data_IF_601934635774
#
_entry.id   IF_601934635774
#
_cell.length_a   1.000
_cell.length_b   1.000
_cell.length_c   1.000
_cell.angle_alpha   90.00
_cell.angle_beta   90.00
_cell.angle_gamma   90.00
#
_symmetry.space_group_name_H-M   'P 1'
#
loop_
_entity.id
_entity.type
_entity.pdbx_description
1 polymer ?
#
# COMPACT_ATOMS: atom_id res chain seq x y z
N UNK A 1 64.61 -19.42 13.50
CA UNK A 1 66.01 -19.83 12.40
C UNK A 1 65.31 -19.34 11.12
N UNK A 2 66.12 -18.73 10.78
CA UNK A 2 65.71 -18.56 8.79
C UNK A 2 67.17 -19.22 8.19
N UNK A 3 66.67 -19.05 6.81
CA UNK A 3 66.82 -18.92 5.94
C UNK A 3 66.35 -19.23 4.60
N UNK A 4 65.62 -19.10 3.55
CA UNK A 4 65.79 -18.29 2.16
C UNK A 4 64.14 -18.02 1.39
N UNK A 5 64.12 -16.39 0.58
CA UNK A 5 65.24 -16.27 -0.45
C UNK A 5 65.68 -17.60 -1.43
N UNK A 6 64.94 -16.80 -2.93
CA UNK A 6 64.88 -15.98 -3.52
C UNK A 6 63.94 -15.48 -4.38
N UNK A 7 63.34 -15.04 -5.54
CA UNK A 7 63.36 -13.38 -5.27
C UNK A 7 62.53 -13.12 -6.70
N UNK A 8 62.51 -11.64 -6.90
CA UNK A 8 61.69 -11.49 -8.41
C UNK A 8 62.96 -10.84 -9.75
N UNK A 9 61.89 -10.61 -10.40
CA UNK A 9 62.39 -9.05 -11.05
C UNK A 9 60.78 -8.37 -11.80
N UNK A 10 60.14 -7.66 -11.99
CA UNK A 10 60.36 -6.17 -12.32
C UNK A 10 60.17 -6.15 -13.74
N UNK A 11 59.63 -5.81 -14.22
CA UNK A 11 59.02 -5.39 -15.99
C UNK A 11 57.98 -4.32 -15.92
N UNK A 12 58.58 -2.74 -15.89
CA UNK A 12 58.10 -1.32 -15.64
C UNK A 12 57.94 -0.71 -17.30
N UNK A 13 56.60 0.28 -17.57
CA UNK A 13 56.31 1.05 -18.30
C UNK A 13 56.88 0.57 -19.81
N UNK A 14 55.64 1.20 -21.02
CA UNK A 14 55.71 2.23 -21.58
C UNK A 14 54.47 2.97 -21.60
N UNK A 15 54.36 4.25 -22.31
CA UNK A 15 53.60 5.16 -22.17
C UNK A 15 53.09 5.84 -23.47
N UNK A 16 52.44 5.19 -24.56
CA UNK A 16 52.35 6.11 -25.77
C UNK A 16 51.02 6.53 -26.31
N UNK A 17 50.70 8.00 -26.21
CA UNK A 17 49.70 8.40 -26.93
C UNK A 17 50.16 8.98 -28.71
N UNK A 18 48.90 8.91 -29.19
CA UNK A 18 48.81 9.62 -29.94
C UNK A 18 48.04 9.70 -31.68
N UNK A 19 46.89 10.34 -31.57
CA UNK A 19 46.44 10.48 -32.25
C UNK A 19 45.35 9.53 -33.53
N UNK A 20 44.01 9.70 -33.41
CA UNK A 20 42.89 9.59 -34.46
C UNK A 20 41.80 10.16 -34.53
N UNK A 21 42.12 11.31 -34.81
CA UNK A 21 41.18 12.85 -35.10
C UNK A 21 40.29 12.22 -35.73
N UNK A 22 38.94 12.47 -35.47
CA UNK A 22 37.62 12.44 -36.22
C UNK A 22 36.65 13.67 -35.15
N UNK A 23 36.02 14.49 -35.55
CA UNK A 23 34.88 15.58 -34.61
C UNK A 23 34.06 15.92 -36.42
N UNK A 24 33.30 16.50 -36.52
CA UNK A 24 31.48 15.87 -36.07
C UNK A 24 31.24 15.50 -37.02
N UNK A 25 29.44 14.80 -37.17
CA UNK A 25 28.17 14.97 -37.40
C UNK A 25 27.26 14.90 -37.12
N UNK A 26 26.63 16.56 -36.77
CA UNK A 26 25.50 16.24 -36.21
C UNK A 26 24.56 16.75 -37.61
N UNK A 27 23.07 15.98 -37.05
CA UNK A 27 21.71 16.74 -37.56
C UNK A 27 21.10 15.46 -38.46
N UNK A 28 19.83 15.78 -37.97
CA UNK A 28 18.49 15.09 -38.72
C UNK A 28 18.30 13.58 -39.15
N UNK A 29 18.01 13.11 -38.44
CA UNK A 29 16.91 11.35 -38.57
C UNK A 29 16.41 11.39 -37.55
N UNK A 30 14.89 12.28 -38.13
CA UNK A 30 13.39 12.13 -36.86
C UNK A 30 12.86 10.80 -36.87
N UNK A 31 13.80 9.84 -35.48
CA UNK A 31 13.43 8.98 -35.36
C UNK A 31 11.96 8.55 -34.32
N UNK A 32 11.06 8.64 -34.64
CA UNK A 32 10.05 7.72 -33.46
C UNK A 32 10.08 7.05 -32.62
N UNK A 33 9.06 8.22 -31.58
CA UNK A 33 8.54 7.14 -30.47
C UNK A 33 9.09 6.82 -29.48
N UNK A 34 10.54 7.04 -28.53
CA UNK A 34 10.13 6.88 -27.53
C UNK A 34 9.70 6.80 -26.31
N UNK A 35 8.95 5.58 -26.10
CA UNK A 35 7.68 5.49 -25.67
C UNK A 35 8.59 5.26 -24.18
N UNK A 36 8.77 5.91 -23.10
CA UNK A 36 8.83 5.55 -21.71
C UNK A 36 8.53 4.17 -21.14
N UNK A 37 9.67 3.77 -20.59
CA UNK A 37 9.79 1.99 -20.53
C UNK A 37 8.59 1.73 -19.15
N UNK A 38 7.61 1.26 -19.78
CA UNK A 38 6.50 0.81 -18.73
C UNK A 38 6.99 0.00 -18.39
N UNK A 39 7.61 -0.47 -17.74
CA UNK A 39 7.78 -1.60 -16.25
C UNK A 39 6.60 -1.54 -15.91
N UNK A 40 5.75 -1.85 -16.49
CA UNK A 40 3.89 -1.76 -15.95
C UNK A 40 3.92 -2.89 -14.79
N UNK A 41 4.11 -2.59 -13.55
CA UNK A 41 3.93 -3.37 -12.47
C UNK A 41 2.39 -2.95 -12.21
N UNK A 42 1.26 -3.38 -13.23
CA UNK A 42 0.06 -3.47 -13.33
C UNK A 42 -0.41 -3.00 -11.76
N UNK A 43 -0.96 -1.71 -11.64
CA UNK A 43 -1.21 -1.42 -10.57
C UNK A 43 -2.72 -1.59 -10.29
N UNK A 44 -2.93 -2.98 -10.17
CA UNK A 44 -4.08 -3.65 -10.02
C UNK A 44 -4.43 -3.78 -8.99
N UNK A 45 -5.39 -2.65 -8.87
CA UNK A 45 -6.38 -2.31 -7.35
C UNK A 45 -7.85 -3.53 -7.93
N UNK A 46 -7.68 -4.47 -7.05
CA UNK A 46 -8.84 -5.48 -7.07
C UNK A 46 -10.33 -5.31 -6.12
N UNK A 47 -11.31 -5.26 -6.70
CA UNK A 47 -12.34 -5.19 -6.23
C UNK A 47 -13.54 -6.68 -5.94
N UNK A 48 -14.09 -6.78 -4.91
CA UNK A 48 -15.07 -7.80 -4.72
C UNK A 48 -15.92 -7.33 -3.43
N UNK A 49 -17.27 -7.42 -4.37
CA UNK A 49 -18.83 -6.37 -3.44
C UNK A 49 -19.78 -7.40 -3.68
N UNK A 50 -19.78 -8.64 -3.66
CA UNK A 50 -20.67 -9.93 -3.08
C UNK A 50 -22.08 -8.89 -2.27
N UNK A 51 -21.59 -8.36 -1.66
CA UNK A 51 -23.07 -7.55 -1.14
C UNK A 51 -23.60 -6.29 -1.63
N UNK A 52 -23.05 -5.54 -2.85
CA UNK A 52 -23.15 -4.33 -3.16
C UNK A 52 -23.19 -3.09 -2.37
N UNK A 53 -22.12 -3.14 -1.59
CA UNK A 53 -21.72 -2.45 -0.28
C UNK A 53 -21.41 -1.02 -0.49
N UNK A 54 -20.72 -1.05 -2.07
CA UNK A 54 -19.98 0.03 -2.29
C UNK A 54 -20.97 1.09 -2.71
N UNK A 55 -21.93 0.42 -3.41
CA UNK A 55 -23.25 1.13 -3.81
C UNK A 55 -24.38 1.97 -2.89
N UNK A 56 -24.38 1.32 -1.23
CA UNK A 56 -24.51 2.00 0.21
C UNK A 56 -23.74 2.81 0.76
N UNK A 57 -22.37 3.10 0.56
CA UNK A 57 -21.72 3.93 0.77
C UNK A 57 -21.81 5.33 0.16
N UNK A 58 -21.56 5.15 -1.36
CA UNK A 58 -22.23 6.31 -2.30
C UNK A 58 -23.51 6.49 -1.73
N UNK A 59 -23.97 6.17 -0.74
CA UNK A 59 -25.78 6.64 -0.49
C UNK A 59 -25.52 7.30 0.43
N UNK A 60 -24.92 7.22 1.55
CA UNK A 60 -25.24 7.16 2.93
C UNK A 60 -25.91 8.64 3.42
N UNK A 61 -26.75 8.99 4.56
CA UNK A 61 -27.12 9.26 5.08
C UNK A 61 -26.34 10.18 5.20
N UNK A 62 -26.70 11.90 5.46
CA UNK A 62 -25.93 12.51 6.57
C UNK A 62 -25.76 12.36 8.15
N UNK A 63 -26.84 11.48 8.80
CA UNK A 63 -26.65 11.35 10.06
C UNK A 63 -25.59 9.83 10.55
N UNK A 64 -25.31 8.70 9.02
CA UNK A 64 -24.33 7.88 9.36
C UNK A 64 -23.07 7.87 9.57
N UNK A 65 -22.34 7.32 10.36
CA UNK A 65 -20.99 7.23 10.98
C UNK A 65 -20.62 6.02 10.37
N UNK A 66 -19.13 6.24 9.62
CA UNK A 66 -18.59 5.56 8.68
C UNK A 66 -17.37 5.82 10.11
N UNK A 67 -16.95 4.11 10.78
CA UNK A 67 -15.68 3.81 11.23
C UNK A 67 -15.04 3.73 10.31
N UNK A 68 -13.55 4.25 10.49
CA UNK A 68 -12.16 3.86 9.35
C UNK A 68 -11.11 3.00 10.51
N UNK A 69 -10.57 1.93 10.44
CA UNK A 69 -9.89 1.29 11.47
C UNK A 69 -8.78 0.88 10.39
N UNK A 70 -7.67 1.44 10.96
CA UNK A 70 -6.08 1.57 10.11
C UNK A 70 -5.00 1.55 11.36
N UNK A 71 -4.11 0.17 10.56
CA UNK A 71 -3.15 -0.11 11.38
C UNK A 71 -2.45 1.00 11.75
N UNK A 72 -1.98 0.82 12.93
CA UNK A 72 -0.37 1.43 13.39
C UNK A 72 1.00 0.96 12.79
N UNK A 73 1.34 1.71 11.88
CA UNK A 73 2.12 1.72 10.32
C UNK A 73 3.83 2.20 10.58
N UNK A 74 4.79 1.80 10.37
CA UNK A 74 5.98 2.84 9.93
C UNK A 74 6.22 3.84 8.51
N UNK A 75 6.14 4.52 8.67
CA UNK A 75 6.02 5.82 7.58
C UNK A 75 7.00 5.17 6.64
N UNK A 76 6.14 5.25 5.49
CA UNK A 76 7.23 5.27 3.95
C UNK A 76 7.83 6.23 3.70
N UNK A 77 8.37 7.16 4.19
CA UNK A 77 8.78 8.64 4.39
C UNK A 77 10.69 8.23 4.44
N UNK A 78 11.26 7.08 4.53
CA UNK A 78 12.48 6.70 5.16
C UNK A 78 13.04 7.77 6.52
N UNK A 79 12.46 8.67 6.91
CA UNK A 79 12.34 9.67 7.63
C UNK A 79 11.92 9.14 9.01
N UNK A 80 13.16 8.49 10.06
CA UNK A 80 12.94 8.44 11.28
C UNK A 80 11.81 9.10 12.28
N UNK A 81 12.22 10.24 12.50
CA UNK A 81 11.67 11.36 13.12
C UNK A 81 10.57 11.71 12.28
N UNK A 82 9.96 11.14 11.55
CA UNK A 82 8.56 11.14 10.90
C UNK A 82 7.33 10.62 11.70
N UNK A 83 6.78 11.22 12.81
CA UNK A 83 5.69 10.06 13.45
C UNK A 83 4.23 10.60 12.75
N UNK A 84 4.12 10.99 11.63
CA UNK A 84 2.87 11.07 11.36
C UNK A 84 1.91 9.86 10.88
N UNK A 85 0.78 9.84 10.93
CA UNK A 85 -0.03 8.63 10.39
C UNK A 85 -0.15 8.45 8.95
N UNK A 86 0.09 7.19 8.61
CA UNK A 86 0.23 6.96 6.95
C UNK A 86 -0.83 7.04 6.27
N UNK A 87 -2.21 6.88 6.84
CA UNK A 87 -3.41 6.68 6.03
C UNK A 87 -4.12 8.59 6.63
N UNK A 88 -3.40 9.09 6.69
CA UNK A 88 -4.11 10.91 7.52
C UNK A 88 -4.54 10.66 5.71
N UNK A 89 -3.84 10.37 4.64
CA UNK A 89 -4.52 10.74 3.52
C UNK A 89 -5.86 10.07 2.85
N UNK A 90 -5.59 8.51 3.52
CA UNK A 90 -7.10 7.64 4.04
C UNK A 90 -8.04 8.44 4.35
N UNK A 91 -8.07 8.81 5.17
CA UNK A 91 -8.84 9.45 6.30
C UNK A 91 -9.85 11.04 5.50
N UNK A 92 -8.65 11.56 5.20
CA UNK A 92 -8.75 13.54 4.50
C UNK A 92 -9.91 12.77 3.47
N UNK A 93 -9.86 12.28 2.49
CA UNK A 93 -10.19 11.57 1.16
C UNK A 93 -11.33 10.80 1.32
N UNK A 94 -11.57 10.10 2.54
CA UNK A 94 -12.90 9.49 3.22
C UNK A 94 -13.85 11.10 3.51
N UNK A 95 -13.20 11.83 4.81
CA UNK A 95 -13.88 13.27 4.81
C UNK A 95 -14.26 14.00 3.67
N UNK A 96 -13.72 14.35 2.92
CA UNK A 96 -14.18 15.07 1.78
C UNK A 96 -15.27 14.48 0.60
N UNK A 97 -15.73 13.62 1.11
CA UNK A 97 -16.87 12.88 0.78
C UNK A 97 -18.04 12.35 1.82
N UNK A 98 -17.98 12.00 3.05
CA UNK A 98 -19.18 11.85 3.81
C UNK A 98 -18.32 12.76 5.20
N UNK A 99 -19.30 13.55 5.67
CA UNK A 99 -18.46 14.85 6.75
C UNK A 99 -18.74 14.06 8.32
N UNK A 100 -19.54 12.22 8.69
CA UNK A 100 -19.02 11.72 9.70
C UNK A 100 -18.07 10.25 10.15
N UNK A 101 -16.68 10.56 9.17
CA UNK A 101 -16.03 10.00 9.52
C UNK A 101 -15.52 9.83 10.86
N UNK A 102 -15.14 8.56 11.57
CA UNK A 102 -14.22 8.42 12.55
C UNK A 102 -13.66 7.59 12.17
N UNK A 103 -11.86 8.19 12.05
CA UNK A 103 -11.00 7.31 12.12
C UNK A 103 -9.87 6.84 13.30
N UNK A 104 -9.82 5.87 13.70
CA UNK A 104 -9.16 5.29 14.85
C UNK A 104 -8.01 4.38 14.28
N UNK A 105 -6.85 4.63 14.68
CA UNK A 105 -5.78 3.54 14.78
C UNK A 105 -5.89 2.34 15.43
N UNK A 106 -5.64 0.87 14.99
CA UNK A 106 -5.20 -0.14 16.15
C UNK A 106 -3.84 -0.58 15.94
N UNK A 107 -3.47 -1.17 16.98
CA UNK A 107 -2.05 -2.09 17.02
C UNK A 107 -2.33 -3.35 16.76
N UNK A 108 -1.43 -3.94 15.79
CA UNK A 108 -1.25 -4.82 15.18
C UNK A 108 -1.56 -6.24 15.46
N UNK A 109 -0.60 -5.79 16.46
CA UNK A 109 -0.45 -7.26 17.85
C UNK A 109 -1.65 -7.60 18.96
N UNK A 110 -2.14 -5.92 19.54
CA UNK A 110 -2.88 -5.97 19.92
C UNK A 110 -4.55 -5.83 19.72
N UNK A 111 -4.55 -5.74 18.52
CA UNK A 111 -5.95 -6.03 17.52
C UNK A 111 -6.94 -5.74 17.76
N UNK A 112 -8.49 -5.94 17.57
CA UNK A 112 -9.67 -5.39 17.77
C UNK A 112 -10.04 -5.14 19.38
N UNK A 113 -9.80 -4.34 20.18
CA UNK A 113 -9.57 -4.51 21.39
C UNK A 113 -11.26 -4.06 21.75
N UNK A 114 -11.80 -3.98 23.17
CA UNK A 114 -13.14 -3.76 23.03
C UNK A 114 -13.72 -2.45 23.07
N UNK A 115 -12.77 -1.23 23.40
CA UNK A 115 -13.29 -0.12 22.96
C UNK A 115 -13.54 0.13 21.10
N UNK A 116 -12.59 -0.64 20.40
CA UNK A 116 -13.09 -0.53 19.07
C UNK A 116 -14.35 -1.30 19.48
N UNK A 117 -14.09 -2.48 19.61
CA UNK A 117 -15.64 -3.40 19.45
C UNK A 117 -16.83 -2.21 19.79
N UNK A 118 -16.98 -0.99 20.74
CA UNK A 118 -17.99 -0.58 21.10
C UNK A 118 -17.86 0.44 19.99
N UNK A 119 -17.18 0.83 19.34
CA UNK A 119 -17.14 2.45 18.36
C UNK A 119 -17.32 1.04 16.98
N UNK A 120 -17.23 0.47 16.82
CA UNK A 120 -17.86 -0.93 15.71
C UNK A 120 -19.66 -1.08 15.79
N UNK A 121 -19.60 -1.17 17.01
CA UNK A 121 -21.53 -1.52 17.12
C UNK A 121 -22.03 -0.21 16.74
N UNK A 122 -21.15 1.12 17.37
CA UNK A 122 -21.97 2.45 17.67
C UNK A 122 -21.82 3.02 16.07
N UNK A 123 -21.42 2.35 14.94
CA UNK A 123 -21.21 2.98 13.44
C UNK A 123 -22.19 2.50 12.83
N UNK A 124 -22.74 3.10 11.40
CA UNK A 124 -23.65 2.86 10.30
C UNK A 124 -22.47 1.36 9.51
N UNK A 125 -21.36 1.87 9.26
CA UNK A 125 -20.90 1.42 7.66
C UNK A 125 -19.00 1.36 9.00
N UNK A 126 -18.32 0.15 8.36
CA UNK A 126 -16.86 -0.02 8.90
C UNK A 126 -15.98 -0.09 8.04
N UNK A 127 -15.03 0.37 7.67
CA UNK A 127 -14.17 0.18 6.91
C UNK A 127 -12.60 -0.28 7.50
N UNK A 128 -12.19 -1.52 7.53
CA UNK A 128 -11.32 -1.83 8.16
C UNK A 128 -10.17 -1.84 6.93
N UNK A 129 -9.06 -1.37 7.32
CA UNK A 129 -8.01 -1.77 6.58
C UNK A 129 -6.65 -2.37 6.88
N UNK A 130 -6.32 -3.49 6.17
CA UNK A 130 -5.30 -4.21 6.64
C UNK A 130 -4.20 -3.94 6.44
N UNK A 131 -2.71 -4.18 7.01
CA UNK A 131 -1.28 -3.86 6.33
C UNK A 131 -0.60 -4.54 6.86
N UNK A 132 0.99 -4.95 6.57
CA UNK A 132 1.76 -5.44 7.00
C UNK A 132 2.93 -4.81 7.08
N UNK A 133 3.73 -4.26 8.13
CA UNK A 133 4.97 -3.74 7.92
C UNK A 133 6.03 -4.61 7.51
N UNK A 134 6.06 -5.99 7.54
CA UNK A 134 7.08 -6.77 7.60
C UNK A 134 7.71 -7.36 6.32
N UNK A 135 7.28 -6.51 5.22
CA UNK A 135 6.84 -6.43 3.57
C UNK A 135 9.06 -6.76 3.23
N UNK A 136 10.04 -7.28 3.87
CA UNK A 136 11.22 -7.26 3.45
C UNK A 136 11.87 -8.76 3.80
N UNK A 137 10.80 -9.39 2.47
CA UNK A 137 11.53 -10.99 2.16
C UNK A 137 10.88 -12.17 2.62
N UNK A 138 9.49 -11.54 3.43
CA UNK A 138 8.62 -12.70 3.92
C UNK A 138 7.35 -12.54 3.13
N UNK A 139 7.02 -13.74 3.69
CA UNK A 139 5.23 -13.69 2.95
C UNK A 139 4.73 -12.53 4.03
N UNK A 140 3.74 -11.36 3.17
CA UNK A 140 2.85 -10.91 4.08
C UNK A 140 2.11 -11.63 4.83
N UNK A 141 1.75 -10.96 6.32
CA UNK A 141 0.89 -11.60 6.73
C UNK A 141 -0.20 -10.68 7.52
N UNK A 142 -0.88 -10.43 6.50
CA UNK A 142 -1.94 -9.64 7.37
C UNK A 142 -2.84 -10.37 8.39
N UNK A 143 -3.18 -10.29 9.16
CA UNK A 143 -3.75 -10.65 10.45
C UNK A 143 -5.70 -10.55 10.02
N UNK A 144 -5.89 -11.66 9.96
CA UNK A 144 -7.08 -11.67 8.81
C UNK A 144 -8.04 -12.31 10.20
N UNK A 145 -7.53 -12.08 10.78
CA UNK A 145 -8.57 -12.27 12.82
C UNK A 145 -9.41 -11.39 13.09
N UNK A 146 -8.43 -9.85 12.52
CA UNK A 146 -9.23 -8.60 13.10
C UNK A 146 -10.13 -8.47 11.73
N UNK A 147 -10.42 -9.12 10.79
CA UNK A 147 -11.42 -9.27 10.12
C UNK A 147 -12.77 -9.66 10.40
N UNK A 148 -12.67 -11.44 10.84
CA UNK A 148 -13.31 -11.96 11.53
C UNK A 148 -13.78 -11.48 13.01
N UNK A 149 -12.94 -10.89 13.47
CA UNK A 149 -13.31 -10.05 14.71
C UNK A 149 -14.52 -9.24 14.26
N UNK A 150 -14.29 -8.61 13.26
CA UNK A 150 -14.78 -6.75 13.07
C UNK A 150 -16.25 -7.06 12.40
N UNK A 151 -16.26 -8.46 11.59
CA UNK A 151 -17.30 -8.66 11.09
C UNK A 151 -18.41 -9.31 11.99
N UNK A 152 -17.35 -10.29 13.51
CA UNK A 152 -18.38 -10.49 13.90
C UNK A 152 -18.79 -9.73 15.35
N UNK A 153 -18.45 -8.65 15.28
CA UNK A 153 -18.62 -7.05 16.25
C UNK A 153 -19.59 -6.37 15.84
N UNK A 154 -19.43 -6.20 14.01
CA UNK A 154 -20.34 -5.63 13.43
C UNK A 154 -21.93 -6.01 13.46
N UNK A 155 -22.22 -7.38 13.40
CA UNK A 155 -23.38 -8.14 13.36
C UNK A 155 -23.91 -7.80 11.51
N UNK A 156 -24.81 -8.46 11.29
CA UNK A 156 -25.72 -8.22 10.25
C UNK A 156 -26.52 -7.39 9.51
N UNK A 157 -26.49 -6.65 10.51
CA UNK A 157 -26.92 -5.15 10.22
C UNK A 157 -26.47 -4.16 9.63
N UNK A 158 -24.99 -4.00 9.73
CA UNK A 158 -23.55 -3.25 9.26
C UNK A 158 -23.04 -3.84 8.41
N UNK A 159 -22.73 -2.83 7.16
CA UNK A 159 -21.32 -2.94 5.79
C UNK A 159 -20.26 -2.82 6.59
N UNK A 160 -19.38 -4.45 6.43
CA UNK A 160 -17.98 -4.38 6.82
C UNK A 160 -17.08 -4.13 5.35
N UNK A 161 -16.14 -3.48 5.37
CA UNK A 161 -15.37 -3.46 3.74
C UNK A 161 -14.16 -3.36 4.34
N UNK A 162 -13.16 -4.60 3.67
CA UNK A 162 -11.82 -4.63 4.33
C UNK A 162 -11.16 -4.24 2.93
N UNK A 163 -10.53 -3.23 3.63
CA UNK A 163 -9.35 -2.89 2.21
C UNK A 163 -7.80 -3.74 2.89
N UNK A 164 -7.11 -4.03 1.84
CA UNK A 164 -6.21 -4.30 2.01
C UNK A 164 -4.92 -3.55 1.28
N UNK A 165 -3.84 -2.92 2.23
CA UNK A 165 -2.66 -2.15 1.63
C UNK A 165 -1.53 -3.05 1.19
N UNK A 166 -1.83 -4.02 -0.06
CA UNK A 166 -0.96 -4.77 -0.22
C UNK A 166 -1.28 -5.92 -1.50
N UNK A 167 -0.39 -5.87 -2.31
CA UNK A 167 -0.36 -6.55 -3.49
C UNK A 167 -0.52 -7.69 -3.74
N UNK A 168 -0.26 -8.65 -2.40
CA UNK A 168 0.13 -10.04 -2.56
C UNK A 168 -1.39 -10.73 -2.70
N UNK A 169 -1.06 -11.83 -4.02
CA UNK A 169 -2.30 -12.59 -3.97
C UNK A 169 -2.54 -13.46 -3.00
N UNK A 170 -1.69 -14.21 -2.24
CA UNK A 170 -1.76 -14.15 -0.76
C UNK A 170 -2.89 -13.34 -0.07
N UNK A 171 -2.75 -12.95 0.04
CA UNK A 171 -3.18 -11.83 0.73
C UNK A 171 -4.83 -11.56 0.68
N UNK A 172 -4.80 -11.28 -0.44
CA UNK A 172 -6.38 -11.44 -1.43
C UNK A 172 -7.32 -12.60 -1.24
N UNK A 173 -6.41 -13.94 -1.74
CA UNK A 173 -7.03 -15.16 -1.67
C UNK A 173 -7.33 -15.79 0.09
N UNK A 174 -6.29 -15.06 0.85
CA UNK A 174 -6.54 -15.59 2.47
C UNK A 174 -7.99 -14.22 2.78
N UNK A 175 -8.40 -13.46 2.43
CA UNK A 175 -9.55 -13.02 2.49
C UNK A 175 -11.14 -13.31 1.58
N UNK A 176 -10.75 -14.77 0.91
CA UNK A 176 -11.81 -14.94 -0.04
C UNK A 176 -13.35 -15.23 0.44
N UNK A 177 -13.21 -15.39 1.71
CA UNK A 177 -14.69 -15.66 2.49
C UNK A 177 -15.58 -13.91 2.84
N UNK A 178 -14.60 -13.39 2.65
CA UNK A 178 -15.66 -12.24 3.19
C UNK A 178 -16.16 -11.16 1.67
N UNK A 179 -17.13 -10.35 2.07
CA UNK A 179 -18.21 -10.37 1.00
C UNK A 179 -17.86 -9.25 0.02
N UNK A 180 -17.18 -8.08 0.93
CA UNK A 180 -16.76 -6.92 0.45
C UNK A 180 -15.15 -6.46 0.62
N UNK A 181 -14.27 -6.86 -0.15
CA UNK A 181 -12.70 -6.46 -0.29
C UNK A 181 -12.16 -5.50 -1.02
N UNK A 182 -11.44 -4.98 -1.07
CA UNK A 182 -10.56 -4.06 -1.44
C UNK A 182 -9.44 -4.50 -1.50
N UNK A 183 -8.62 -4.45 -2.77
CA UNK A 183 -6.93 -4.47 -2.78
C UNK A 183 -6.25 -3.66 -3.06
N UNK A 184 -5.70 -2.63 -2.47
CA UNK A 184 -4.86 -1.71 -3.13
C UNK A 184 -3.30 -2.17 -3.42
N UNK A 185 -2.49 -1.67 -4.36
CA UNK A 185 -1.09 -1.87 -4.27
C UNK A 185 -0.41 -1.92 -3.58
N UNK A 186 -0.10 -1.29 -2.17
CA UNK A 186 0.25 -0.91 -1.45
C UNK A 186 -0.44 0.70 0.01
N UNK A 187 0.38 1.06 0.98
CA UNK A 187 -0.71 2.00 1.95
C UNK A 187 0.29 3.65 1.36
N UNK A 188 0.47 3.67 0.17
CA UNK A 188 1.05 5.37 -0.72
C UNK A 188 -0.15 5.65 -0.52
N UNK A 189 0.02 7.09 -1.08
CA UNK A 189 -1.00 8.37 -0.60
C UNK A 189 -2.13 7.95 -2.16
N UNK A 190 -1.26 8.06 -3.52
CA UNK A 190 -1.76 6.92 -4.36
C UNK A 190 -2.44 6.10 -4.56
N UNK A 191 -2.63 4.95 -3.87
CA UNK A 191 -2.92 3.70 -3.79
C UNK A 191 -4.49 3.94 -2.65
N UNK A 192 -3.54 4.78 -1.73
CA UNK A 192 -5.05 4.95 -1.06
C UNK A 192 -6.04 6.04 -1.42
N UNK A 193 -5.87 6.78 -1.85
CA UNK A 193 -7.10 7.84 -2.52
C UNK A 193 -7.70 7.32 -3.61
N UNK A 194 -7.13 6.40 -4.36
CA UNK A 194 -7.64 5.64 -5.56
C UNK A 194 -8.84 4.52 -5.14
N UNK A 195 -8.41 4.16 -3.97
CA UNK A 195 -9.19 3.08 -3.12
C UNK A 195 -10.34 4.21 -2.50
N UNK A 196 -10.26 5.25 -1.85
CA UNK A 196 -11.36 6.34 -1.87
C UNK A 196 -12.17 6.45 -3.28
N UNK A 197 -11.89 6.90 -4.06
CA UNK A 197 -12.37 6.49 -5.51
C UNK A 197 -13.24 5.25 -5.63
N UNK A 198 -12.68 3.58 -5.79
CA UNK A 198 -13.24 3.13 -5.70
C UNK A 198 -14.72 2.88 -4.88
N UNK A 199 -14.26 3.29 -3.56
CA UNK A 199 -15.16 2.88 -2.40
C UNK A 199 -16.52 3.93 -2.85
N UNK A 200 -16.31 4.89 -3.50
CA UNK A 200 -17.01 5.98 -3.46
C UNK A 200 -17.75 5.64 -5.18
N UNK A 201 -16.92 4.71 -5.76
CA UNK A 201 -17.80 4.33 -7.34
C UNK A 201 -17.32 5.41 -8.45
N UNK A 202 -16.22 6.32 -8.16
CA UNK A 202 -15.82 7.24 -9.26
C UNK A 202 -14.63 6.57 -9.43
N UNK A 203 -15.36 6.00 -10.99
CA UNK A 203 -14.64 5.79 -12.04
C UNK A 203 -14.68 6.53 -13.29
#
# INVERSE_FOLDING_TARGET
MSPSRNEQPEGREERGEENGVRHPQESNGVGLNSHPTQNGRETALRTRDATNSLAVIGNLEDADVVLVLTPLMPQVSGDPDDTSDPFECFGRALESRHHRIRHLPYDNGSGITGTLRQFIRQSNVIILVLADSEAAGRTPQINVEHAHITVATAGDDKRVIIVVADSSSESWRRLDEFPTVIQAADYSRASLERTVSVIFREF
#
